data_IF_893831412703
#
_entry.id   IF_893831412703
#
_cell.length_a   1.000
_cell.length_b   1.000
_cell.length_c   1.000
_cell.angle_alpha   90.00
_cell.angle_beta   90.00
_cell.angle_gamma   90.00
#
_symmetry.space_group_name_H-M   'P 1'
#
loop_
_entity.id
_entity.type
_entity.pdbx_description
1 polymer ?
#
# COMPACT_ATOMS: atom_id res chain seq x y z
N UNK A 1 -3.21 27.31 29.95
CA UNK A 1 -3.16 25.93 30.06
C UNK A 1 -2.57 25.24 30.46
N UNK A 2 -3.81 23.59 31.11
CA UNK A 2 -3.32 22.78 31.70
C UNK A 2 -1.94 21.66 31.29
N UNK A 3 -1.22 21.16 31.44
CA UNK A 3 -0.43 20.11 31.48
C UNK A 3 -1.08 19.08 30.73
N UNK A 4 -2.12 18.85 30.54
CA UNK A 4 -3.00 17.86 30.24
C UNK A 4 -3.41 18.57 28.89
N UNK A 5 -4.06 19.90 28.70
CA UNK A 5 -3.91 20.08 27.26
C UNK A 5 -3.17 19.75 26.30
N UNK A 6 -2.07 20.12 26.94
CA UNK A 6 -0.14 20.09 26.27
C UNK A 6 -0.03 18.86 25.70
N UNK A 7 -0.51 17.68 26.47
CA UNK A 7 -0.02 16.20 25.95
C UNK A 7 -1.10 15.76 25.28
N UNK A 8 -2.01 16.42 25.53
CA UNK A 8 -3.41 15.51 24.32
C UNK A 8 -3.10 16.36 22.63
N UNK A 9 -2.74 17.24 22.77
CA UNK A 9 -2.35 18.41 21.73
C UNK A 9 -1.19 17.71 20.87
N UNK A 10 -0.21 17.38 21.59
CA UNK A 10 1.04 16.56 21.43
C UNK A 10 0.72 14.89 20.75
N UNK A 11 -0.36 14.39 21.17
CA UNK A 11 -0.89 12.86 20.56
C UNK A 11 -1.34 13.21 19.64
N UNK A 12 -2.37 14.56 19.38
CA UNK A 12 -3.25 14.52 18.29
C UNK A 12 -1.83 14.92 16.85
N UNK A 13 -1.14 15.65 17.40
CA UNK A 13 0.01 15.85 16.23
C UNK A 13 0.96 14.77 15.91
N UNK A 14 0.87 14.11 16.81
CA UNK A 14 1.41 12.56 16.40
C UNK A 14 0.58 11.86 15.45
N UNK A 15 -0.32 11.81 15.95
CA UNK A 15 -1.42 11.36 14.96
C UNK A 15 -1.31 11.54 13.65
N UNK A 16 -1.56 12.87 13.76
CA UNK A 16 -1.71 13.56 12.37
C UNK A 16 -0.41 13.16 11.62
N UNK A 17 0.72 13.40 12.06
CA UNK A 17 1.87 13.23 11.36
C UNK A 17 2.21 11.40 10.84
N UNK A 18 1.52 10.83 12.09
CA UNK A 18 1.13 9.56 11.39
C UNK A 18 0.68 9.01 10.17
N UNK A 19 -0.54 9.70 9.95
CA UNK A 19 -1.60 9.87 8.90
C UNK A 19 -1.03 10.45 7.70
N UNK A 20 0.20 11.60 8.16
CA UNK A 20 0.78 11.91 6.65
C UNK A 20 2.02 11.31 6.20
N UNK A 21 2.33 9.93 6.65
CA UNK A 21 2.98 9.03 6.82
C UNK A 21 2.55 7.81 5.69
N UNK A 22 1.37 7.36 6.19
CA UNK A 22 0.68 6.60 5.45
C UNK A 22 -0.14 7.62 4.14
N UNK A 23 -0.72 8.35 4.23
CA UNK A 23 -0.61 9.38 2.61
C UNK A 23 0.33 8.76 1.65
N UNK A 24 1.66 9.42 2.26
CA UNK A 24 2.66 9.22 1.38
C UNK A 24 2.93 7.96 0.47
N UNK A 25 2.98 6.73 1.78
CA UNK A 25 2.99 5.45 1.71
C UNK A 25 1.97 5.11 0.22
N UNK A 26 0.57 5.47 0.66
CA UNK A 26 -0.05 5.21 -0.66
C UNK A 26 0.54 5.80 -1.46
N UNK A 27 0.73 6.95 -1.73
CA UNK A 27 1.18 7.44 -3.19
C UNK A 27 2.74 6.89 -3.44
N UNK A 28 3.36 6.18 -2.63
CA UNK A 28 4.66 6.02 -2.72
C UNK A 28 4.58 4.35 -3.59
N UNK A 29 3.43 3.66 -2.75
CA UNK A 29 2.97 2.30 -3.34
C UNK A 29 2.25 2.65 -4.63
N UNK A 30 1.46 3.37 -5.15
CA UNK A 30 1.14 3.72 -6.12
C UNK A 30 1.61 4.02 -7.23
N UNK A 31 2.92 4.52 -7.33
CA UNK A 31 4.31 4.71 -7.67
C UNK A 31 4.97 3.71 -8.34
N UNK A 32 4.80 2.88 -7.17
CA UNK A 32 5.67 1.70 -7.10
C UNK A 32 7.08 1.91 -7.08
N UNK A 33 7.22 2.84 -6.19
CA UNK A 33 8.69 3.40 -5.76
C UNK A 33 9.15 2.70 -5.00
N UNK A 34 10.06 1.44 -4.68
CA UNK A 34 10.55 1.02 -3.79
C UNK A 34 11.35 1.43 -2.87
N UNK A 35 12.51 2.61 -2.91
CA UNK A 35 13.56 3.11 -2.16
C UNK A 35 12.59 4.01 -1.15
N UNK A 36 11.55 5.22 -1.65
CA UNK A 36 10.94 5.85 -0.91
C UNK A 36 9.64 4.73 0.05
N UNK A 37 9.00 3.51 -0.52
CA UNK A 37 8.59 2.83 0.57
C UNK A 37 9.24 2.56 1.89
N UNK A 38 10.64 2.27 1.45
CA UNK A 38 11.71 1.78 2.47
C UNK A 38 12.05 2.85 3.21
N UNK A 39 12.44 4.35 2.65
CA UNK A 39 12.72 5.58 3.60
C UNK A 39 11.20 5.78 4.65
N UNK A 40 9.49 5.60 4.07
CA UNK A 40 8.57 5.85 4.54
C UNK A 40 8.57 4.82 5.96
N UNK A 41 8.89 3.69 5.39
CA UNK A 41 8.87 2.45 6.48
C UNK A 41 9.52 2.81 8.14
N UNK A 42 10.71 3.42 7.45
CA UNK A 42 11.89 3.95 8.65
C UNK A 42 11.12 5.10 9.44
N UNK A 43 10.62 5.88 8.67
CA UNK A 43 10.15 7.10 9.45
C UNK A 43 8.71 6.52 9.90
N UNK A 44 7.57 5.70 9.96
CA UNK A 44 6.76 5.52 10.56
C UNK A 44 6.92 4.38 11.45
N UNK A 45 8.55 3.75 11.82
CA UNK A 45 8.52 3.44 12.93
C UNK A 45 9.12 4.28 14.26
N UNK A 46 9.79 5.46 13.64
CA UNK A 46 9.82 6.67 14.19
C UNK A 46 8.51 7.24 15.01
N UNK A 47 7.80 7.41 13.39
CA UNK A 47 6.09 8.12 14.06
C UNK A 47 5.58 7.31 15.07
N UNK A 48 5.41 5.71 14.99
CA UNK A 48 4.24 5.44 16.14
C UNK A 48 5.52 5.05 17.18
N UNK A 49 6.49 4.92 17.60
CA UNK A 49 6.93 5.40 18.95
C UNK A 49 6.43 6.76 19.60
N UNK A 50 6.76 7.55 18.77
CA UNK A 50 6.24 9.19 19.66
C UNK A 50 4.77 9.20 19.61
N UNK A 51 4.03 8.43 18.91
CA UNK A 51 2.41 7.78 19.36
C UNK A 51 2.18 7.51 20.15
N UNK A 52 2.92 6.16 20.56
CA UNK A 52 2.74 5.15 21.49
C UNK A 52 3.30 5.81 23.14
N UNK A 53 4.21 6.64 23.14
CA UNK A 53 4.97 7.41 23.85
C UNK A 53 3.63 8.34 24.28
N UNK A 54 3.59 9.31 23.35
CA UNK A 54 2.62 10.34 23.46
C UNK A 54 1.12 9.67 24.31
N UNK A 55 0.73 9.08 23.95
CA UNK A 55 -0.60 7.91 23.83
C UNK A 55 -0.16 7.52 25.96
N UNK A 56 1.32 6.77 25.77
CA UNK A 56 1.48 6.43 27.29
C UNK A 56 0.97 7.85 28.14
N UNK A 57 1.39 8.53 27.85
CA UNK A 57 1.06 10.25 29.06
C UNK A 57 -0.29 10.79 28.90
N UNK A 58 -1.22 10.62 28.11
CA UNK A 58 -2.77 10.51 28.12
C UNK A 58 -3.35 10.18 29.07
N UNK A 59 -3.31 9.18 29.93
CA UNK A 59 -4.19 8.73 30.90
C UNK A 59 -5.20 8.27 30.50
N UNK A 60 -6.60 8.07 31.72
CA UNK A 60 -7.98 7.58 30.83
C UNK A 60 -9.07 8.68 31.22
N UNK A 61 -8.87 9.34 29.95
CA UNK A 61 -10.06 10.11 30.39
C UNK A 61 -10.89 10.59 29.10
N UNK A 62 -12.39 10.10 29.51
CA UNK A 62 -13.62 10.04 28.48
C UNK A 62 -13.93 10.71 27.44
N UNK A 63 -14.32 11.91 27.38
CA UNK A 63 -14.16 12.48 26.28
C UNK A 63 -13.48 13.05 24.99
N UNK A 64 -12.09 13.20 25.41
CA UNK A 64 -10.95 13.59 24.22
C UNK A 64 -11.03 12.42 24.20
N UNK A 65 -10.93 11.14 24.87
CA UNK A 65 -11.01 9.52 24.17
C UNK A 65 -11.38 9.36 23.25
N UNK A 66 -12.96 10.06 22.66
CA UNK A 66 -13.66 9.50 21.68
C UNK A 66 -13.08 10.03 20.42
N UNK A 67 -12.85 11.39 20.56
CA UNK A 67 -12.10 12.19 19.18
C UNK A 67 -10.99 11.15 18.66
N UNK A 68 -10.34 11.05 19.86
CA UNK A 68 -8.73 10.25 19.37
C UNK A 68 -8.76 8.72 19.35
N UNK A 69 -10.14 8.29 19.51
CA UNK A 69 -10.86 7.03 18.72
C UNK A 69 -11.11 7.18 17.61
N UNK A 70 -11.38 7.47 17.14
CA UNK A 70 -11.95 8.16 15.32
C UNK A 70 -10.77 8.37 14.77
N UNK A 71 -9.51 8.85 14.94
CA UNK A 71 -8.47 9.00 14.52
C UNK A 71 -7.57 7.58 14.41
N UNK A 72 -7.75 6.99 15.71
CA UNK A 72 -7.13 5.84 15.37
C UNK A 72 -7.62 5.18 14.66
N UNK A 73 -9.24 4.88 14.44
CA UNK A 73 -9.62 3.95 14.03
C UNK A 73 -9.17 4.26 11.99
N UNK A 74 -9.34 5.82 12.04
CA UNK A 74 -8.68 6.06 10.55
C UNK A 74 -7.32 5.67 9.77
N UNK A 75 -6.35 5.70 11.40
CA UNK A 75 -4.87 5.37 10.68
C UNK A 75 -4.87 4.13 10.42
N UNK A 76 -6.01 3.23 11.33
CA UNK A 76 -5.66 1.86 11.51
C UNK A 76 -6.23 1.11 9.91
N UNK A 77 -7.31 1.75 9.51
CA UNK A 77 -7.68 1.44 8.18
C UNK A 77 -6.78 1.53 6.91
N UNK A 78 -5.91 2.73 7.32
CA UNK A 78 -5.14 3.36 6.18
C UNK A 78 -4.18 2.74 6.01
N UNK A 79 -3.55 2.41 7.20
CA UNK A 79 -1.87 1.41 7.34
C UNK A 79 -2.84 -0.30 6.70
N UNK A 80 -4.32 -0.39 7.16
CA UNK A 80 -4.42 -1.90 6.38
C UNK A 80 -4.30 -2.14 5.16
N UNK A 81 -5.06 -1.04 4.56
CA UNK A 81 -5.54 -0.92 2.96
C UNK A 81 -3.67 -0.54 2.43
N UNK A 82 -2.99 0.12 3.02
CA UNK A 82 -1.19 0.33 2.63
C UNK A 82 -0.93 -1.10 2.61
N UNK A 83 -0.97 -2.32 3.81
CA UNK A 83 -0.47 -3.05 4.03
C UNK A 83 -0.91 -4.17 2.82
N UNK A 84 -2.14 -4.39 2.37
CA UNK A 84 -2.68 -5.21 1.13
C UNK A 84 -2.17 -4.71 0.15
N UNK A 85 -2.02 -2.99 -0.52
CA UNK A 85 -2.03 -2.52 -1.39
C UNK A 85 -0.48 -3.10 -1.60
N UNK A 86 0.54 -2.81 -0.71
CA UNK A 86 1.81 -3.00 -0.78
C UNK A 86 2.35 -5.04 -1.15
N UNK A 87 1.58 -5.76 -0.48
CA UNK A 87 1.08 -7.00 -0.50
C UNK A 87 0.95 -8.03 -2.07
N UNK A 88 0.13 -6.98 -2.83
CA UNK A 88 -0.12 -6.88 -4.18
C UNK A 88 0.38 -6.43 -4.58
N UNK A 89 1.55 -5.34 -4.36
CA UNK A 89 2.54 -4.80 -5.19
C UNK A 89 3.44 -5.81 -5.37
N UNK A 90 3.82 -6.42 -4.58
CA UNK A 90 5.19 -7.35 -4.16
C UNK A 90 4.94 -9.05 -5.03
N UNK A 91 3.86 -9.03 -4.65
CA UNK A 91 3.34 -10.55 -5.30
C UNK A 91 3.31 -10.46 -6.41
N UNK A 92 2.76 -9.07 -7.11
CA UNK A 92 2.89 -8.89 -8.97
C UNK A 92 4.60 -8.90 -9.21
N UNK A 93 5.60 -8.20 -8.58
CA UNK A 93 6.79 -8.03 -9.21
C UNK A 93 7.40 -9.34 -8.50
N UNK A 94 7.06 -10.18 -7.86
CA UNK A 94 7.56 -11.69 -7.70
C UNK A 94 7.45 -12.61 -8.82
N UNK A 95 5.82 -11.97 -9.10
CA UNK A 95 5.69 -13.26 -10.22
C UNK A 95 5.74 -12.74 -11.78
N UNK A 96 6.10 -11.28 -11.48
CA UNK A 96 7.06 -10.86 -12.82
C UNK A 96 8.77 -11.45 -12.75
N UNK A 97 9.39 -11.31 -11.68
CA UNK A 97 10.66 -11.75 -11.50
C UNK A 97 10.48 -13.62 -11.87
N UNK A 98 10.00 -14.28 -11.84
CA UNK A 98 9.52 -15.59 -12.18
C UNK A 98 9.25 -15.96 -13.39
N UNK A 99 8.79 -15.02 -14.24
CA UNK A 99 7.87 -15.33 -15.50
C UNK A 99 7.20 -15.79 -15.38
N UNK A 100 6.02 -15.77 -14.36
CA UNK A 100 4.79 -16.41 -14.09
C UNK A 100 3.70 -15.15 -14.44
N UNK A 101 3.71 -13.99 -14.91
CA UNK A 101 2.93 -13.21 -15.28
C UNK A 101 2.99 -13.19 -16.98
N UNK A 102 2.29 -14.46 -17.22
CA UNK A 102 1.72 -14.87 -18.84
C UNK A 102 0.94 -14.40 -18.88
N UNK A 103 -0.09 -13.80 -18.28
CA UNK A 103 -1.32 -13.04 -18.50
C UNK A 103 -0.79 -12.04 -19.81
N UNK A 104 -0.78 -13.15 -21.00
CA UNK A 104 -0.59 -12.42 -22.43
C UNK A 104 -2.02 -11.97 -22.52
N UNK A 105 -1.37 -10.29 -23.40
CA UNK A 105 -2.53 -9.16 -23.29
C UNK A 105 -3.47 -9.75 -24.58
N UNK A 106 -4.96 -9.50 -24.10
CA UNK A 106 -6.13 -10.22 -24.97
C UNK A 106 -5.33 -10.11 -26.66
N UNK A 107 -5.05 -8.89 -26.81
CA UNK A 107 -4.31 -8.32 -28.10
C UNK A 107 -3.08 -9.45 -28.63
N UNK A 108 -1.89 -9.90 -27.45
CA UNK A 108 -1.11 -10.57 -28.01
C UNK A 108 -1.60 -12.06 -28.55
N UNK A 109 -2.77 -12.58 -27.58
CA UNK A 109 -3.20 -13.76 -27.90
C UNK A 109 -4.16 -13.71 -29.01
N UNK A 110 -4.73 -13.21 -29.47
CA UNK A 110 -5.56 -12.48 -30.79
C UNK A 110 -4.67 -12.81 -32.10
N UNK A 111 -3.48 -11.86 -31.65
CA UNK A 111 -2.19 -12.08 -32.70
C UNK A 111 -2.12 -13.37 -32.56
N UNK A 112 -1.42 -14.41 -32.14
CA UNK A 112 -0.62 -15.15 -31.95
C UNK A 112 -1.79 -16.01 -32.57
N UNK A 113 -2.67 -16.40 -32.44
CA UNK A 113 -4.06 -17.38 -32.61
C UNK A 113 -4.35 -16.97 -34.21
N UNK A 114 -3.89 -15.69 -34.80
CA UNK A 114 -3.98 -15.65 -36.36
C UNK A 114 -2.76 -16.09 -36.88
N UNK A 115 -1.84 -15.91 -36.46
CA UNK A 115 -0.67 -16.39 -36.72
C UNK A 115 -0.46 -18.13 -37.34
N UNK A 116 -0.96 -18.18 -36.18
CA UNK A 116 -1.25 -20.10 -35.65
C UNK A 116 -2.35 -20.95 -37.00
N UNK A 117 -3.49 -20.00 -36.85
CA UNK A 117 -4.40 -20.37 -37.71
C UNK A 117 -4.09 -19.69 -39.75
N UNK A 118 -3.00 -18.93 -39.57
CA UNK A 118 -2.71 -18.53 -41.35
C UNK A 118 -1.36 -19.83 -41.70
N UNK A 119 -0.81 -20.10 -40.64
CA UNK A 119 0.17 -21.02 -41.01
C UNK A 119 -0.39 -22.71 -41.42
N UNK A 120 -1.67 -23.05 -40.79
CA UNK A 120 -2.33 -23.88 -41.16
C UNK A 120 -2.64 -23.92 -42.58
N UNK A 121 -3.32 -23.17 -43.00
CA UNK A 121 -4.14 -22.70 -44.18
C UNK A 121 -2.77 -22.74 -45.49
N UNK A 122 -1.75 -22.66 -45.38
CA UNK A 122 -0.89 -22.43 -45.73
C UNK A 122 0.05 -24.04 -46.39
N UNK A 123 -0.57 -25.04 -45.51
CA UNK A 123 0.06 -26.12 -46.14
C UNK A 123 -0.61 -26.50 -47.63
N UNK A 124 0.24 -26.60 -48.67
CA UNK A 124 0.30 -27.31 -50.09
C UNK A 124 -0.60 -28.88 -49.91
N UNK A 125 -1.82 -29.21 -50.34
CA UNK A 125 -2.14 -30.47 -50.48
C UNK A 125 -1.35 -30.96 -51.25
N UNK A 126 -0.61 -31.60 -50.94
CA UNK A 126 -0.23 -32.64 -51.81
C UNK A 126 -1.10 -33.79 -51.68
N UNK A 127 -1.84 -33.77 -52.69
CA UNK A 127 -2.85 -35.12 -53.59
C UNK A 127 -1.88 -36.00 -53.80
N UNK A 128 -1.95 -36.96 -53.71
CA UNK A 128 -1.56 -38.14 -54.21
C UNK A 128 -2.57 -39.30 -54.59
#
# INVERSE_FOLDING_TARGET
>A
MTKHSIDFSYFLESLETFESLLHAETQAIAAKHLDTIEEIIDRKDEGLRLLLDSKGKLGNHGEEASMANEMVEQVLDLQEKNAESFRRLFERQFKLSRGEDTEEKPREKKMRRAYLKSSQEHLPRFDS
#
